data_IF_941712543869
#
_entry.id   IF_941712543869
#
_cell.length_a   1.000
_cell.length_b   1.000
_cell.length_c   1.000
_cell.angle_alpha   90.00
_cell.angle_beta   90.00
_cell.angle_gamma   90.00
#
_symmetry.space_group_name_H-M   'P 1'
#
loop_
_entity.id
_entity.type
_entity.pdbx_description
1 polymer ?
#
# COMPACT_ATOMS: atom_id res chain seq x y z
N UNK A 1 -28.39 25.58 -9.11
CA UNK A 1 -26.73 24.94 -8.90
C UNK A 1 -26.41 24.32 -9.90
N UNK A 2 -25.52 24.55 -10.52
CA UNK A 2 -24.61 23.19 -11.42
C UNK A 2 -23.48 22.91 -10.85
N UNK A 3 -23.11 21.77 -10.73
CA UNK A 3 -22.47 21.17 -10.42
C UNK A 3 -21.43 20.81 -11.35
N UNK A 4 -19.78 21.06 -10.97
CA UNK A 4 -18.68 20.81 -12.24
C UNK A 4 -17.24 20.46 -11.61
N UNK A 5 -16.69 19.12 -12.33
CA UNK A 5 -15.86 18.37 -11.81
C UNK A 5 -14.60 19.51 -11.82
N UNK A 6 -13.59 19.72 -11.25
CA UNK A 6 -12.33 20.56 -10.81
C UNK A 6 -11.63 19.96 -10.74
N UNK A 7 -11.31 18.95 -10.12
CA UNK A 7 -10.06 17.52 -10.06
C UNK A 7 -11.11 16.46 -9.32
N UNK A 8 -9.40 15.29 -9.14
CA UNK A 8 -9.75 13.87 -8.60
C UNK A 8 -8.74 13.13 -8.87
N UNK A 9 -8.59 12.11 -8.13
CA UNK A 9 -7.25 11.21 -8.40
C UNK A 9 -7.62 10.34 -9.19
N UNK A 10 -6.52 9.67 -9.61
CA UNK A 10 -6.85 7.95 -10.17
C UNK A 10 -7.42 7.03 -9.22
N UNK A 11 -8.15 5.55 -9.79
CA UNK A 11 -8.29 4.96 -9.23
C UNK A 11 -6.92 3.85 -8.64
N UNK A 12 -7.23 3.60 -7.74
CA UNK A 12 -5.60 3.56 -6.64
C UNK A 12 -5.99 1.96 -6.10
N UNK A 13 -6.52 1.25 -7.16
CA UNK A 13 -7.08 -0.41 -7.23
C UNK A 13 -5.52 -1.27 -7.61
N UNK A 14 -5.39 -2.20 -6.20
CA UNK A 14 -4.31 -3.00 -6.69
C UNK A 14 -4.33 -4.21 -7.98
N UNK A 15 -3.38 -4.37 -8.40
CA UNK A 15 -3.04 -5.56 -9.45
C UNK A 15 -3.65 -6.66 -8.65
N UNK A 16 -4.52 -7.86 -8.76
CA UNK A 16 -4.99 -9.07 -8.23
C UNK A 16 -3.84 -10.07 -7.87
N UNK A 17 -3.33 -10.09 -8.79
CA UNK A 17 -1.56 -11.07 -9.13
C UNK A 17 -0.79 -10.57 -7.71
N UNK A 18 -0.32 -9.13 -7.95
CA UNK A 18 0.21 -8.55 -7.01
C UNK A 18 0.48 -8.90 -5.74
N UNK A 19 -0.92 -8.52 -5.90
CA UNK A 19 -1.61 -8.21 -3.87
C UNK A 19 -1.71 -9.60 -3.63
N UNK A 20 -2.03 -10.58 -4.06
CA UNK A 20 -2.35 -12.02 -3.48
C UNK A 20 -0.67 -12.51 -3.68
N UNK A 21 0.46 -11.98 -4.83
CA UNK A 21 1.92 -12.23 -3.93
C UNK A 21 2.91 -11.61 -2.66
N UNK A 22 1.94 -10.22 -2.74
CA UNK A 22 2.28 -9.40 -1.51
C UNK A 22 1.84 -9.71 0.12
N UNK A 23 0.72 -10.69 -0.33
CA UNK A 23 0.00 -11.06 1.12
C UNK A 23 0.61 -12.47 1.35
N UNK A 24 0.69 -13.36 0.65
CA UNK A 24 1.82 -14.68 0.37
C UNK A 24 2.94 -14.26 1.24
N UNK A 25 3.79 -13.14 0.91
CA UNK A 25 5.11 -12.64 0.87
C UNK A 25 5.03 -12.45 2.34
N UNK A 26 4.14 -11.52 3.09
CA UNK A 26 3.58 -11.00 4.18
C UNK A 26 3.33 -12.45 5.05
N UNK A 27 2.81 -13.33 4.73
CA UNK A 27 2.76 -14.73 5.44
C UNK A 27 3.95 -14.99 5.93
N UNK A 28 4.60 -15.46 4.69
CA UNK A 28 6.24 -16.21 4.86
C UNK A 28 7.20 -15.37 5.63
N UNK A 29 7.04 -14.15 5.79
CA UNK A 29 8.17 -13.21 6.50
C UNK A 29 7.57 -13.52 7.96
N UNK A 30 5.98 -13.96 8.38
CA UNK A 30 5.91 -14.12 9.68
C UNK A 30 6.25 -12.49 10.56
N UNK A 31 6.25 -11.44 9.81
CA UNK A 31 6.28 -10.37 10.73
C UNK A 31 4.99 -9.50 11.00
N UNK A 32 3.95 -10.23 10.83
CA UNK A 32 2.70 -9.90 11.30
C UNK A 32 1.76 -10.84 11.43
N UNK A 33 1.31 -9.94 13.10
CA UNK A 33 -0.03 -10.91 13.76
C UNK A 33 -1.25 -10.84 12.87
N UNK A 34 -1.68 -9.74 11.93
CA UNK A 34 -2.91 -9.44 11.35
C UNK A 34 -2.23 -9.20 9.90
N UNK A 35 -3.22 -10.05 8.76
CA UNK A 35 -3.05 -9.77 7.98
C UNK A 35 -3.91 -9.32 6.65
N UNK A 36 -4.51 -8.12 6.51
CA UNK A 36 -5.17 -8.22 5.61
C UNK A 36 -5.42 -7.90 4.17
N UNK A 37 -5.98 -8.82 3.06
CA UNK A 37 -5.66 -8.80 1.52
C UNK A 37 -6.58 -7.52 1.04
N UNK A 38 -7.56 -6.80 1.80
CA UNK A 38 -8.44 -5.97 0.98
C UNK A 38 -8.92 -4.85 1.89
N UNK A 39 -8.80 -3.72 2.19
CA UNK A 39 -9.66 -2.82 2.82
C UNK A 39 -9.89 -1.71 2.24
N UNK A 40 -11.54 -0.84 2.35
CA UNK A 40 -11.56 0.42 1.96
C UNK A 40 -10.49 1.29 2.78
N UNK A 41 -9.70 1.69 1.85
CA UNK A 41 -8.69 2.92 2.57
C UNK A 41 -10.00 3.97 3.47
N UNK A 42 -10.54 4.78 2.85
CA UNK A 42 -11.39 5.78 2.95
C UNK A 42 -10.88 7.07 2.56
N UNK A 43 -9.48 7.19 2.03
CA UNK A 43 -8.99 8.26 1.59
C UNK A 43 -8.46 8.33 0.15
N UNK A 44 -7.78 9.65 0.01
CA UNK A 44 -7.16 9.74 -1.43
C UNK A 44 -6.44 9.86 -1.55
N UNK A 45 -5.25 9.17 -2.84
CA UNK A 45 -3.80 9.60 -2.44
C UNK A 45 -3.50 9.77 -3.75
N UNK A 46 -2.01 10.58 -4.50
CA UNK A 46 -1.70 11.21 -5.89
C UNK A 46 -0.78 9.63 -5.89
N UNK A 47 -0.53 8.75 -5.09
CA UNK A 47 0.14 7.49 -5.57
C UNK A 47 -0.48 6.78 -6.70
N UNK A 48 -1.92 6.89 -6.82
CA UNK A 48 -2.85 6.52 -7.66
C UNK A 48 -2.44 6.85 -9.13
N UNK A 49 -1.94 7.61 -9.50
CA UNK A 49 -1.36 8.21 -10.42
C UNK A 49 -0.07 7.34 -10.94
N UNK A 50 0.27 6.93 -10.29
CA UNK A 50 2.07 6.25 -10.82
C UNK A 50 1.30 4.79 -11.25
N UNK A 51 0.51 4.05 -10.13
CA UNK A 51 -0.01 2.93 -9.97
C UNK A 51 -0.88 2.75 -11.85
N UNK A 52 -1.98 3.81 -12.30
CA UNK A 52 -2.61 3.62 -13.01
C UNK A 52 -1.42 3.73 -14.52
N UNK A 53 -0.50 4.55 -14.33
CA UNK A 53 0.35 4.48 -15.52
C UNK A 53 1.15 3.43 -15.40
N UNK A 54 1.83 2.82 -14.77
CA UNK A 54 2.32 1.32 -14.43
C UNK A 54 1.30 0.05 -15.04
N UNK A 55 0.11 0.15 -14.82
CA UNK A 55 -0.91 -0.70 -15.19
C UNK A 55 -1.28 -0.53 -16.69
N UNK A 56 -2.07 1.14 -17.15
CA UNK A 56 -1.75 1.18 -18.97
C UNK A 56 -0.71 0.45 -19.77
N UNK A 57 0.26 0.45 -19.02
CA UNK A 57 1.57 -0.36 -19.99
C UNK A 57 1.48 -1.54 -19.59
N UNK A 58 0.69 -2.38 -19.19
CA UNK A 58 0.65 -4.29 -18.57
C UNK A 58 1.50 -4.03 -17.29
N UNK A 59 1.65 -3.47 -16.51
CA UNK A 59 2.90 -3.44 -15.70
C UNK A 59 1.96 -3.98 -14.42
N UNK A 60 1.97 -4.20 -13.11
CA UNK A 60 1.32 -4.45 -12.16
C UNK A 60 2.23 -3.31 -10.85
N UNK A 61 0.85 -2.93 -10.41
CA UNK A 61 1.31 -2.46 -9.27
C UNK A 61 0.29 -2.56 -7.84
N UNK A 62 1.01 -2.06 -7.04
CA UNK A 62 0.12 -2.44 -5.58
C UNK A 62 0.68 -1.36 -4.69
N UNK A 63 -0.60 -0.72 -3.78
CA UNK A 63 -0.32 0.10 -2.86
C UNK A 63 -0.82 -1.08 -1.46
N UNK A 64 0.55 -0.83 -0.59
CA UNK A 64 0.22 -1.95 1.01
C UNK A 64 0.42 -0.89 2.01
N UNK A 65 0.37 -0.96 3.77
CA UNK A 65 -0.08 -0.57 4.35
C UNK A 65 0.44 -1.18 5.44
N UNK A 66 1.32 -0.59 6.36
CA UNK A 66 1.82 -1.49 7.56
C UNK A 66 1.20 -0.80 8.66
N UNK A 67 0.62 -1.52 9.52
CA UNK A 67 -0.08 -1.16 10.85
C UNK A 67 0.85 -0.77 11.72
N UNK A 68 0.49 0.42 12.01
CA UNK A 68 1.18 0.68 13.96
C UNK A 68 0.15 1.08 14.42
N UNK A 69 0.54 1.93 15.81
CA UNK A 69 -0.19 2.01 16.69
C UNK A 69 -0.13 3.11 16.65
N UNK A 70 -1.38 4.23 16.68
CA UNK A 70 -1.19 5.17 16.83
C UNK A 70 -1.54 6.21 17.82
N UNK A 71 -0.91 7.37 18.58
CA UNK A 71 -1.47 8.51 19.11
C UNK A 71 -2.70 9.01 19.19
N UNK A 72 -2.78 9.21 17.94
CA UNK A 72 -4.12 10.26 17.02
C UNK A 72 -3.98 9.89 15.71
N UNK A 73 -5.17 9.83 15.26
CA UNK A 73 -5.07 9.67 13.71
C UNK A 73 -4.28 10.50 12.87
N UNK A 74 -4.10 10.16 11.47
CA UNK A 74 -3.00 11.00 10.55
C UNK A 74 -3.16 12.36 9.66
N UNK A 75 -4.09 13.65 10.17
CA UNK A 75 -3.91 14.55 10.55
C UNK A 75 -4.46 15.39 11.57
N UNK A 76 -3.68 14.47 12.65
CA UNK A 76 -3.70 15.05 14.60
C UNK A 76 -2.66 15.92 14.71
N UNK A 77 -2.64 17.01 14.86
CA UNK A 77 -1.65 17.62 15.87
C UNK A 77 -1.24 17.02 16.84
N UNK A 78 -1.43 16.06 17.44
CA UNK A 78 -1.02 14.91 18.60
C UNK A 78 -0.56 13.47 17.31
N UNK A 79 -0.51 13.95 16.45
CA UNK A 79 0.13 12.14 15.41
C UNK A 79 1.78 12.49 16.02
N UNK A 80 1.64 10.71 16.44
CA UNK A 80 2.82 9.53 16.33
C UNK A 80 2.28 7.95 16.57
N UNK A 81 3.36 7.41 15.87
CA UNK A 81 3.60 5.90 15.77
C UNK A 81 4.39 5.28 16.28
N UNK A 82 4.30 4.34 16.79
CA UNK A 82 5.18 3.74 16.82
C UNK A 82 6.48 2.71 15.89
N UNK A 83 7.42 3.26 16.28
CA UNK A 83 8.43 3.11 15.05
C UNK A 83 8.58 1.83 14.57
N UNK A 84 8.16 0.71 15.37
CA UNK A 84 8.86 -0.41 15.12
C UNK A 84 8.07 -0.95 13.42
N UNK A 85 6.90 -0.72 13.21
CA UNK A 85 6.09 -0.25 12.01
C UNK A 85 7.59 0.05 10.61
N UNK A 86 8.45 1.18 11.03
CA UNK A 86 9.70 1.45 10.32
C UNK A 86 10.05 0.06 9.95
N UNK A 87 11.16 -1.18 10.38
CA UNK A 87 11.75 -1.84 10.30
C UNK A 87 10.79 -2.95 9.85
N UNK A 88 9.64 -3.34 10.28
CA UNK A 88 8.33 -4.08 9.14
C UNK A 88 8.24 -3.69 7.80
N UNK A 89 8.38 -2.49 7.38
CA UNK A 89 8.09 -2.03 6.58
C UNK A 89 9.21 -2.10 5.71
N UNK A 90 10.63 -1.96 5.96
CA UNK A 90 11.42 -2.26 5.33
C UNK A 90 11.68 -3.62 5.14
N UNK A 91 11.45 -4.40 5.61
CA UNK A 91 11.71 -6.22 5.70
C UNK A 91 10.86 -6.53 4.81
N UNK A 92 9.98 -5.93 5.00
CA UNK A 92 8.79 -6.36 4.01
C UNK A 92 8.77 -5.76 2.47
N UNK A 93 9.10 -4.41 2.70
CA UNK A 93 9.52 -3.99 1.09
C UNK A 93 10.77 -4.63 0.14
N UNK A 94 12.04 -4.61 1.28
CA UNK A 94 12.82 -5.29 0.78
C UNK A 94 12.80 -6.45 0.52
N UNK A 95 12.25 -7.61 1.28
CA UNK A 95 12.66 -8.86 0.52
C UNK A 95 11.34 -9.23 -0.62
N UNK A 96 10.25 -8.11 -0.47
CA UNK A 96 8.94 -8.60 -1.44
C UNK A 96 9.99 -7.77 -3.00
N UNK A 97 10.76 -6.88 -2.84
CA UNK A 97 11.46 -6.69 -3.82
C UNK A 97 12.95 -7.25 -4.63
N UNK A 98 13.46 -7.88 -3.95
CA UNK A 98 14.40 -8.96 -3.72
C UNK A 98 14.12 -9.79 -4.68
N UNK A 99 13.21 -10.91 -4.12
CA UNK A 99 12.45 -11.77 -4.49
C UNK A 99 11.77 -11.47 -5.70
N UNK A 100 11.24 -10.20 -6.36
CA UNK A 100 10.94 -10.34 -7.34
C UNK A 100 11.77 -9.84 -8.68
N UNK A 101 13.18 -9.41 -8.53
CA UNK A 101 14.08 -8.93 -8.94
C UNK A 101 15.22 -10.44 -9.46
N UNK A 102 14.74 -11.30 -8.30
CA UNK A 102 15.71 -12.58 -8.52
C UNK A 102 14.79 -13.95 -9.02
N UNK A 103 13.32 -13.41 -9.17
CA UNK A 103 12.92 -14.38 -10.26
C UNK A 103 13.08 -14.14 -11.37
N UNK A 104 13.57 -15.15 -12.23
CA UNK A 104 13.88 -15.18 -13.45
C UNK A 104 12.96 -15.91 -14.47
#
# INVERSE_FOLDING_TARGET
VSIEKTGGAAGGSNTPELAAYLEQRARELGLFEDIMPETNFGASEDFSYFMERVQERGGQAAYIMIGADLAAGHHDSHFNFDERALVYALKMLAASAASLLMEK
#
